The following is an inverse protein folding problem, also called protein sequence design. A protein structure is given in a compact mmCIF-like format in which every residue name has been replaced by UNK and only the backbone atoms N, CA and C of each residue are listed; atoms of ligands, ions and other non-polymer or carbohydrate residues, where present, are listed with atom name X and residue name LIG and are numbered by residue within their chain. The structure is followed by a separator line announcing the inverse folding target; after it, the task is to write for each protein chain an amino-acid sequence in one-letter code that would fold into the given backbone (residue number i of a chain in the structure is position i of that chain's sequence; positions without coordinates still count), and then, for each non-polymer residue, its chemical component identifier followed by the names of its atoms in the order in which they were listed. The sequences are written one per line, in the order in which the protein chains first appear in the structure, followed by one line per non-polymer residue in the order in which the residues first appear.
data_IF_871742883440
#
_entry.id   IF_871742883440
#
_cell.length_a   1.000
_cell.length_b   1.000
_cell.length_c   1.000
_cell.angle_alpha   90.00
_cell.angle_beta   90.00
_cell.angle_gamma   90.00
#
_symmetry.space_group_name_H-M   'P 1'
#
loop_
_entity.id
_entity.type
_entity.pdbx_description
1 polymer ?
#
# COMPACT_ATOMS: atom_id res chain seq x y z
N UNK A 1 -14.15 -12.30 58.30
CA UNK A 1 -15.26 -11.70 57.19
C UNK A 1 -15.03 -12.59 56.30
N UNK A 2 -15.53 -13.97 55.78
CA UNK A 2 -15.20 -15.20 54.97
C UNK A 2 -15.46 -14.52 53.30
N UNK A 3 -14.52 -13.79 52.74
CA UNK A 3 -14.64 -13.86 51.18
C UNK A 3 -14.91 -15.33 50.80
N UNK A 4 -16.32 -14.90 50.10
CA UNK A 4 -17.27 -15.50 49.44
C UNK A 4 -15.91 -15.84 47.72
N UNK A 5 -15.08 -16.76 47.59
CA UNK A 5 -14.63 -16.67 46.23
C UNK A 5 -15.79 -17.54 45.28
N UNK A 6 -16.23 -16.12 44.23
CA UNK A 6 -17.03 -16.45 42.94
C UNK A 6 -16.23 -17.39 42.52
N UNK A 7 -17.16 -18.37 42.02
CA UNK A 7 -16.65 -19.65 41.24
C UNK A 7 -16.63 -19.14 39.60
N UNK A 8 -15.85 -19.57 38.86
CA UNK A 8 -15.24 -18.66 37.73
C UNK A 8 -17.18 -19.02 36.78
N UNK A 9 -17.39 -20.70 36.39
CA UNK A 9 -18.69 -21.23 35.70
C UNK A 9 -20.20 -20.19 36.14
N UNK A 10 -19.97 -20.05 37.82
CA UNK A 10 -21.06 -19.03 38.11
C UNK A 10 -20.60 -17.72 37.34
N UNK A 11 -19.67 -17.14 37.58
CA UNK A 11 -19.59 -15.76 37.50
C UNK A 11 -20.08 -16.05 35.65
N UNK A 12 -19.37 -16.37 34.87
CA UNK A 12 -19.85 -16.72 33.07
C UNK A 12 -21.61 -16.92 33.63
N UNK A 13 -22.14 -17.67 34.06
CA UNK A 13 -23.74 -18.48 34.31
C UNK A 13 -23.59 -19.41 32.77
N UNK A 14 -22.56 -20.25 33.50
CA UNK A 14 -22.29 -21.73 32.03
C UNK A 14 -22.34 -22.58 33.12
N UNK A 15 -22.70 -23.73 32.83
CA UNK A 15 -22.13 -25.28 33.62
C UNK A 15 -20.96 -25.48 33.37
N UNK A 16 -20.14 -26.99 34.21
CA UNK A 16 -19.26 -26.66 34.82
C UNK A 16 -18.69 -28.13 33.18
N UNK A 17 -20.03 -28.44 32.37
CA UNK A 17 -19.84 -29.05 30.70
C UNK A 17 -19.83 -28.25 30.15
N UNK A 18 -19.69 -26.79 29.95
CA UNK A 18 -19.91 -25.84 29.36
C UNK A 18 -18.69 -26.18 28.67
N UNK A 19 -18.90 -26.15 26.60
CA UNK A 19 -18.09 -26.37 25.66
C UNK A 19 -17.54 -24.82 25.87
N UNK A 20 -16.35 -24.26 24.84
CA UNK A 20 -15.24 -23.69 24.91
C UNK A 20 -16.35 -22.48 24.14
N UNK A 21 -17.08 -22.83 22.69
CA UNK A 21 -17.71 -22.11 22.03
C UNK A 21 -19.22 -21.13 23.20
N UNK A 22 -19.88 -22.23 24.21
CA UNK A 22 -20.97 -21.93 25.01
C UNK A 22 -20.59 -20.93 26.12
N UNK A 23 -18.89 -21.00 26.67
CA UNK A 23 -17.98 -20.07 27.86
C UNK A 23 -17.86 -18.71 26.62
N UNK A 24 -17.87 -18.56 25.67
CA UNK A 24 -16.97 -17.38 24.72
C UNK A 24 -18.40 -16.64 24.33
N UNK A 25 -19.74 -17.63 24.02
CA UNK A 25 -21.11 -16.85 24.05
C UNK A 25 -21.17 -16.21 25.00
N UNK A 26 -21.67 -16.86 26.44
CA UNK A 26 -21.79 -16.41 27.53
C UNK A 26 -21.00 -15.17 28.20
N UNK A 27 -19.51 -15.22 27.90
CA UNK A 27 -18.38 -14.40 28.03
C UNK A 27 -18.99 -12.81 27.38
N UNK A 28 -19.05 -13.21 26.06
CA UNK A 28 -19.58 -11.81 24.91
C UNK A 28 -20.78 -11.04 25.55
N UNK A 29 -21.61 -11.98 26.26
CA UNK A 29 -23.27 -11.39 26.48
C UNK A 29 -22.49 -10.34 27.63
N UNK A 30 -22.26 -10.89 28.81
CA UNK A 30 -21.76 -10.50 30.13
C UNK A 30 -21.01 -9.24 30.03
N UNK A 31 -19.77 -9.44 28.85
CA UNK A 31 -19.20 -8.30 28.66
C UNK A 31 -19.42 -7.19 28.12
N UNK A 32 -20.73 -7.31 27.26
CA UNK A 32 -21.84 -6.02 26.98
C UNK A 32 -22.74 -5.73 27.97
N UNK A 33 -23.01 -6.31 28.83
CA UNK A 33 -23.73 -6.14 29.49
C UNK A 33 -23.10 -5.05 30.63
N UNK A 34 -21.92 -5.28 31.05
CA UNK A 34 -21.19 -4.59 32.28
C UNK A 34 -20.29 -3.90 31.75
N UNK A 35 -20.03 -3.25 30.32
CA UNK A 35 -18.98 -2.60 29.48
C UNK A 35 -18.94 -1.51 30.55
N UNK A 36 -17.99 -0.80 30.58
CA UNK A 36 -18.13 0.50 31.36
C UNK A 36 -18.63 1.53 30.23
N UNK A 37 -18.28 1.48 29.12
CA UNK A 37 -19.31 2.79 28.33
C UNK A 37 -20.59 2.82 28.05
N UNK A 38 -21.10 1.92 28.37
CA UNK A 38 -22.78 1.63 28.95
C UNK A 38 -22.99 1.75 30.43
N UNK A 39 -22.23 1.57 31.05
CA UNK A 39 -22.46 1.79 32.89
C UNK A 39 -21.66 2.84 33.08
N UNK A 40 -21.20 4.16 33.02
CA UNK A 40 -20.18 4.60 33.63
C UNK A 40 -20.64 5.57 34.89
N UNK A 41 -21.52 5.54 35.19
CA UNK A 41 -21.87 5.69 36.51
C UNK A 41 -22.06 4.48 37.75
N UNK A 42 -21.63 3.46 37.42
CA UNK A 42 -21.92 2.33 38.22
C UNK A 42 -20.83 1.50 38.31
N UNK A 43 -19.88 1.89 39.91
CA UNK A 43 -19.12 0.77 40.18
C UNK A 43 -19.05 -1.17 40.33
N UNK A 44 -20.22 -1.44 40.40
CA UNK A 44 -20.19 -2.30 40.72
C UNK A 44 -20.55 -3.01 39.01
N UNK A 45 -20.74 -2.58 38.08
CA UNK A 45 -20.70 -2.92 36.93
C UNK A 45 -19.00 -2.96 36.43
N UNK A 46 -18.01 -1.93 36.97
CA UNK A 46 -16.74 -2.16 36.61
C UNK A 46 -16.26 -3.50 37.66
N UNK A 47 -16.46 -3.72 38.62
CA UNK A 47 -16.07 -5.26 39.47
C UNK A 47 -16.54 -6.31 38.57
N UNK A 48 -17.73 -6.23 38.17
CA UNK A 48 -18.27 -7.21 37.42
C UNK A 48 -17.82 -8.03 36.35
N UNK A 49 -17.39 -6.60 35.61
CA UNK A 49 -16.76 -6.67 34.72
C UNK A 49 -15.09 -7.28 34.65
N UNK A 50 -14.32 -7.11 35.42
CA UNK A 50 -13.02 -7.42 35.91
C UNK A 50 -13.24 -8.61 36.36
N UNK A 51 -14.36 -9.58 36.77
CA UNK A 51 -14.44 -11.12 37.35
C UNK A 51 -15.33 -11.69 36.18
N UNK A 52 -15.63 -11.19 35.25
CA UNK A 52 -16.20 -12.14 34.01
C UNK A 52 -14.79 -12.12 33.06
N UNK A 53 -13.89 -11.21 33.00
CA UNK A 53 -12.59 -11.02 32.31
C UNK A 53 -11.50 -12.51 32.99
N UNK A 54 -11.47 -12.38 33.98
CA UNK A 54 -10.63 -13.12 35.21
C UNK A 54 -11.41 -14.45 34.76
N UNK A 55 -12.57 -14.75 34.90
CA UNK A 55 -13.34 -16.18 34.86
C UNK A 55 -13.07 -16.25 33.20
N UNK A 56 -12.91 -15.64 32.33
CA UNK A 56 -13.15 -16.16 31.27
C UNK A 56 -11.47 -16.25 30.48
N UNK A 57 -10.50 -15.77 31.04
CA UNK A 57 -9.22 -16.42 31.05
C UNK A 57 -8.91 -17.23 31.67
N UNK A 58 -9.23 -17.37 32.44
CA UNK A 58 -8.82 -18.62 33.09
C UNK A 58 -9.76 -19.87 32.57
N UNK A 59 -10.51 -19.79 32.14
CA UNK A 59 -11.83 -20.88 32.18
C UNK A 59 -11.59 -21.03 30.35
N UNK A 60 -11.05 -20.10 29.37
CA UNK A 60 -10.79 -20.59 27.57
C UNK A 60 -9.56 -21.33 27.71
N UNK A 61 -8.65 -21.10 28.28
CA UNK A 61 -7.31 -21.97 28.45
C UNK A 61 -7.56 -23.15 28.78
N UNK A 62 -7.32 -24.35 27.83
CA UNK A 62 -7.57 -25.88 28.46
C UNK A 62 -6.49 -25.81 29.82
N UNK A 63 -5.34 -25.17 30.48
CA UNK A 63 -4.43 -26.29 31.25
C UNK A 63 -4.71 -24.77 32.27
N UNK A 64 -4.90 -23.82 32.57
CA UNK A 64 -5.56 -22.86 33.56
C UNK A 64 -7.09 -23.60 33.71
N UNK A 65 -7.99 -23.98 33.29
CA UNK A 65 -9.16 -24.78 32.87
C UNK A 65 -8.87 -26.31 34.01
N UNK A 66 -8.29 -27.00 33.56
CA UNK A 66 -7.96 -28.53 34.15
C UNK A 66 -7.23 -28.21 35.86
N UNK A 67 -6.35 -27.07 35.67
CA UNK A 67 -5.71 -26.50 37.40
C UNK A 67 -6.84 -26.08 37.98
N UNK A 68 -8.01 -25.48 37.59
CA UNK A 68 -8.99 -24.39 38.24
C UNK A 68 -9.83 -25.73 38.66
N UNK A 69 -10.29 -26.42 37.79
CA UNK A 69 -11.34 -27.61 38.35
C UNK A 69 -10.52 -28.62 39.33
N UNK A 70 -8.98 -28.93 39.09
CA UNK A 70 -8.54 -29.59 39.95
C UNK A 70 -8.68 -29.11 41.76
N UNK A 71 -8.32 -27.72 41.96
CA UNK A 71 -7.88 -27.07 43.02
C UNK A 71 -8.58 -26.21 43.49
N UNK A 72 -9.67 -25.99 42.58
CA UNK A 72 -10.94 -25.03 43.07
C UNK A 72 -10.13 -23.52 43.28
N UNK A 73 -11.10 -22.43 43.22
CA UNK A 73 -11.03 -21.21 43.31
C UNK A 73 -10.17 -21.12 44.64
N UNK A 74 -9.58 -21.38 45.67
CA UNK A 74 -8.69 -21.18 46.44
C UNK A 74 -7.63 -21.55 46.40
N UNK A 75 -7.44 -22.99 45.98
CA UNK A 75 -6.32 -23.09 45.22
C UNK A 75 -5.81 -23.00 44.39
N UNK A 76 -6.62 -22.21 43.34
CA UNK A 76 -6.06 -21.78 42.09
C UNK A 76 -5.44 -20.74 42.39
N UNK A 77 -6.37 -19.66 43.19
CA UNK A 77 -5.35 -18.55 43.43
C UNK A 77 -4.40 -18.06 44.26
N UNK A 78 -3.81 -19.11 45.37
CA UNK A 78 -2.37 -18.99 45.51
C UNK A 78 -1.77 -20.00 44.89
N UNK A 79 -1.44 -20.50 43.79
CA UNK A 79 -1.11 -21.13 42.77
C UNK A 79 -0.45 -19.72 41.66
N UNK A 80 -1.92 -19.17 41.71
CA UNK A 80 -1.54 -18.13 40.47
C UNK A 80 -1.61 -16.47 40.62
N UNK A 81 -1.21 -15.68 40.38
CA UNK A 81 -1.34 -14.25 40.79
C UNK A 81 -1.98 -13.82 39.23
N UNK A 82 -2.60 -13.04 39.43
CA UNK A 82 -3.38 -11.92 38.37
C UNK A 82 -2.36 -11.77 37.62
N UNK A 83 -1.16 -11.55 37.28
CA UNK A 83 -0.27 -11.43 36.52
C UNK A 83 -0.38 -13.05 35.62
N UNK A 84 -0.16 -13.86 36.11
CA UNK A 84 -0.25 -15.20 35.53
C UNK A 84 -1.30 -15.00 34.63
N UNK A 85 -2.48 -15.39 35.34
CA UNK A 85 -3.39 -15.35 34.59
C UNK A 85 -4.26 -15.05 33.46
N UNK A 86 -3.50 -13.78 33.28
CA UNK A 86 -3.85 -12.86 31.89
C UNK A 86 -2.47 -12.55 30.84
N UNK A 87 -1.32 -13.67 31.73
CA UNK A 87 0.10 -13.30 30.92
C UNK A 87 -0.14 -13.77 29.17
N UNK A 88 -1.04 -14.73 29.19
CA UNK A 88 -1.11 -15.10 27.62
C UNK A 88 -2.46 -15.39 27.03
N UNK A 89 -3.01 -14.28 27.37
CA UNK A 89 -4.23 -14.03 26.90
C UNK A 89 -4.23 -12.59 26.11
N UNK A 90 -4.89 -12.77 24.60
CA UNK A 90 -5.21 -11.64 23.56
C UNK A 90 -6.45 -11.50 23.80
N UNK A 91 -6.59 -10.06 24.37
CA UNK A 91 -7.94 -9.57 24.12
C UNK A 91 -8.64 -9.30 22.94
N UNK A 92 -7.34 -8.76 22.03
CA UNK A 92 -7.20 -8.23 20.47
C UNK A 92 -7.66 -8.93 19.24
N UNK A 93 -7.62 -10.12 19.45
CA UNK A 93 -7.78 -11.62 18.75
C UNK A 93 -9.74 -11.91 19.30
N UNK A 94 -9.89 -11.46 20.18
CA UNK A 94 -11.07 -11.87 20.55
C UNK A 94 -12.21 -11.20 20.40
N UNK A 95 -12.00 -9.68 20.18
CA UNK A 95 -12.70 -8.29 19.85
C UNK A 95 -13.00 -7.57 18.17
N UNK A 96 -10.95 -8.51 18.05
CA UNK A 96 -11.07 -7.90 16.51
C UNK A 96 -11.42 -8.42 15.18
N UNK A 97 -11.56 -9.97 15.38
CA UNK A 97 -12.00 -10.98 14.36
C UNK A 97 -13.22 -11.65 14.54
N UNK A 98 -14.26 -10.78 13.24
CA UNK A 98 -15.54 -11.06 12.91
C UNK A 98 -16.63 -10.36 13.36
N UNK A 99 -16.65 -9.22 12.48
CA UNK A 99 -18.15 -8.66 12.33
C UNK A 99 -19.05 -8.05 13.28
N UNK A 100 -18.84 -7.10 13.51
CA UNK A 100 -20.20 -6.09 13.75
C UNK A 100 -20.11 -5.10 15.06
N UNK A 101 -18.87 -4.66 15.14
CA UNK A 101 -18.12 -3.35 16.13
C UNK A 101 -17.69 -2.81 15.30
N UNK A 102 -17.99 -2.21 14.05
CA UNK A 102 -16.91 -1.34 13.41
C UNK A 102 -17.85 -0.13 14.20
N UNK A 103 -17.33 0.33 15.27
CA UNK A 103 -17.60 2.00 15.18
C UNK A 103 -16.18 2.26 15.93
N UNK A 104 -15.53 3.34 15.34
CA UNK A 104 -14.69 4.40 15.94
C UNK A 104 -14.12 4.44 17.10
N UNK A 105 -14.03 3.82 18.10
CA UNK A 105 -14.09 3.81 19.81
C UNK A 105 -13.31 2.31 19.84
N UNK A 106 -11.57 1.73 19.62
CA UNK A 106 -11.38 0.94 20.44
C UNK A 106 -11.05 1.48 21.72
N UNK A 107 -11.33 0.58 21.89
CA UNK A 107 -11.12 0.32 24.19
C UNK A 107 -10.18 1.12 24.56
N UNK A 108 -9.50 2.72 24.52
CA UNK A 108 -8.59 3.22 24.68
C UNK A 108 -8.37 3.23 26.01
N UNK A 109 -9.42 2.38 26.75
CA UNK A 109 -9.14 2.41 28.93
C UNK A 109 -9.08 1.53 29.03
N UNK A 110 -9.46 0.19 28.31
CA UNK A 110 -8.75 -1.38 28.84
C UNK A 110 -7.05 -1.20 28.83
N UNK A 111 -6.52 -0.57 27.69
CA UNK A 111 -5.31 -0.41 27.42
C UNK A 111 -4.57 0.49 28.89
N UNK A 112 -5.45 1.38 28.97
CA UNK A 112 -4.91 2.15 30.20
C UNK A 112 -4.97 1.81 31.63
N UNK A 113 -6.05 0.66 31.60
CA UNK A 113 -6.80 0.27 32.95
C UNK A 113 -5.37 -1.28 33.01
N UNK A 114 -5.40 -1.62 32.21
CA UNK A 114 -4.10 -3.29 32.56
C UNK A 114 -2.75 -2.21 32.20
N UNK A 115 -2.26 -0.72 31.81
CA UNK A 115 -0.60 -0.34 31.94
C UNK A 115 -0.92 0.24 33.22
N UNK A 116 -2.03 0.41 33.74
CA UNK A 116 -2.17 1.64 35.15
C UNK A 116 -1.73 0.75 36.14
N UNK A 117 -1.06 -0.57 36.10
CA UNK A 117 -0.74 -1.26 37.19
C UNK A 117 0.23 -2.16 37.11
N UNK A 118 1.84 -1.62 35.82
CA UNK A 118 3.05 -2.28 36.46
C UNK A 118 3.14 -3.62 35.07
N UNK A 119 2.10 -3.82 34.29
CA UNK A 119 2.72 -4.73 33.56
C UNK A 119 2.85 -4.34 31.79
N UNK A 120 3.93 -3.11 31.84
CA UNK A 120 4.42 -2.69 31.14
C UNK A 120 5.79 -3.04 30.73
N UNK A 121 6.31 -4.61 30.03
CA UNK A 121 6.78 -5.22 29.65
C UNK A 121 6.94 -4.16 28.26
N UNK A 122 8.32 -4.08 27.43
CA UNK A 122 8.55 -3.11 26.80
C UNK A 122 7.72 -3.93 25.01
N UNK A 123 6.60 -3.22 25.01
CA UNK A 123 5.60 -3.12 23.84
C UNK A 123 6.47 -3.59 22.50
N UNK A 124 6.22 -4.63 21.88
CA UNK A 124 6.84 -4.78 20.39
C UNK A 124 6.02 -3.85 19.51
N UNK A 125 7.21 -2.94 18.81
CA UNK A 125 6.10 -1.79 18.25
C UNK A 125 6.80 -2.00 16.78
N UNK A 126 5.96 -2.42 15.48
CA UNK A 126 6.47 -2.43 14.51
C UNK A 126 6.73 -1.09 13.89
N UNK A 127 7.83 -0.83 13.15
CA UNK A 127 8.66 0.31 12.90
C UNK A 127 7.38 1.37 11.89
N UNK A 128 7.61 2.57 11.58
CA UNK A 128 6.80 3.65 11.07
C UNK A 128 7.20 2.93 9.29
N UNK A 129 6.06 3.37 8.99
CA UNK A 129 6.16 3.20 7.26
C UNK A 129 7.20 4.44 6.65
N UNK A 130 7.90 4.49 5.82
CA UNK A 130 8.75 5.44 5.21
C UNK A 130 8.09 5.54 3.63
N UNK A 131 7.78 7.04 3.31
CA UNK A 131 7.16 7.78 1.85
C UNK A 131 8.66 8.15 0.94
N UNK A 132 8.45 8.05 0.39
CA UNK A 132 9.44 8.57 -0.49
C UNK A 132 9.50 8.59 -2.10
N UNK A 133 9.46 10.26 -2.66
CA UNK A 133 9.86 9.83 -4.23
C UNK A 133 10.80 9.17 -5.08
N UNK A 134 10.87 8.91 -5.89
CA UNK A 134 11.85 8.33 -6.59
C UNK A 134 11.61 8.51 -8.06
N UNK A 135 12.95 9.08 -9.00
CA UNK A 135 12.88 9.60 -9.92
C UNK A 135 13.34 8.77 -10.93
N UNK A 136 12.55 8.48 -12.11
CA UNK A 136 13.41 7.54 -12.92
C UNK A 136 12.89 8.50 -14.63
N UNK A 137 14.04 7.96 -15.43
CA UNK A 137 13.81 8.68 -16.67
C UNK A 137 12.58 7.81 -17.46
N UNK A 138 11.80 8.34 -18.63
CA UNK A 138 10.56 8.09 -19.15
C UNK A 138 11.03 6.84 -19.85
N UNK A 139 12.12 6.48 -20.62
CA UNK A 139 12.69 5.20 -20.85
C UNK A 139 12.84 4.15 -19.86
N UNK A 140 13.13 4.12 -18.84
CA UNK A 140 13.30 2.99 -17.41
C UNK A 140 11.70 3.23 -17.37
N UNK A 141 10.99 4.05 -17.31
CA UNK A 141 9.53 3.73 -16.90
C UNK A 141 8.72 2.98 -18.03
N UNK A 142 9.06 3.32 -19.45
CA UNK A 142 8.51 2.67 -20.46
C UNK A 142 8.98 0.82 -20.33
N UNK A 143 9.86 0.75 -20.29
CA UNK A 143 10.91 -0.63 -20.47
C UNK A 143 10.94 -1.13 -19.13
N UNK A 144 11.00 -0.72 -18.28
CA UNK A 144 11.36 -1.13 -16.95
C UNK A 144 12.68 -1.28 -16.66
N UNK A 145 12.80 -1.09 -15.43
CA UNK A 145 14.52 -1.02 -15.26
C UNK A 145 14.53 -1.84 -13.58
N UNK A 146 15.50 -2.04 -13.24
CA UNK A 146 16.31 -2.58 -11.65
C UNK A 146 17.26 -1.11 -11.42
N UNK A 147 17.16 -0.92 -10.14
CA UNK A 147 17.40 0.30 -9.38
C UNK A 147 18.06 -0.14 -8.14
N UNK A 148 19.09 0.67 -7.43
CA UNK A 148 19.37 0.69 -6.07
C UNK A 148 19.34 1.70 -5.36
N UNK A 149 18.65 1.80 -4.01
CA UNK A 149 18.82 2.96 -3.49
C UNK A 149 19.36 2.78 -2.01
N UNK A 150 20.18 3.83 -1.83
CA UNK A 150 20.41 3.41 -0.26
C UNK A 150 19.36 4.25 0.71
N UNK A 151 19.07 3.29 1.85
CA UNK A 151 18.04 3.80 2.63
C UNK A 151 18.87 3.94 3.97
N UNK A 152 18.97 5.21 4.46
CA UNK A 152 19.75 5.91 5.65
C UNK A 152 18.65 5.29 6.59
N UNK A 153 19.28 4.45 7.90
CA UNK A 153 17.96 4.55 9.18
C UNK A 153 18.97 4.33 10.29
N UNK A 154 18.51 5.17 11.37
CA UNK A 154 19.58 5.42 12.21
C UNK A 154 20.99 5.51 12.09
N UNK A 155 21.44 6.05 11.36
CA UNK A 155 22.93 5.95 10.74
C UNK A 155 23.44 4.84 10.42
N UNK A 156 22.65 3.98 9.91
CA UNK A 156 22.72 2.29 9.23
C UNK A 156 22.36 2.61 7.76
N UNK A 157 23.27 3.16 6.36
CA UNK A 157 23.19 3.03 5.10
C UNK A 157 22.54 1.33 4.72
N UNK A 158 21.64 1.16 4.12
CA UNK A 158 21.60 -0.19 3.77
C UNK A 158 20.91 -0.18 2.33
N UNK A 159 22.10 -0.82 1.17
CA UNK A 159 21.27 -0.53 -0.23
C UNK A 159 19.94 -1.85 -0.65
N UNK A 160 19.65 -1.20 -1.33
CA UNK A 160 18.09 -1.98 -1.40
C UNK A 160 17.78 -1.73 -2.85
N UNK A 161 17.71 -3.08 -3.64
CA UNK A 161 17.98 -2.78 -4.81
C UNK A 161 16.24 -3.73 -5.12
N UNK A 162 15.25 -2.95 -6.32
CA UNK A 162 14.45 -3.19 -6.65
C UNK A 162 13.73 -3.01 -8.19
N UNK A 163 13.25 -3.42 -8.59
CA UNK A 163 12.51 -3.59 -9.97
C UNK A 163 11.29 -2.45 -10.40
N UNK A 164 11.80 -1.80 -11.08
CA UNK A 164 10.49 -1.16 -11.57
C UNK A 164 9.74 -2.04 -12.64
N UNK A 165 8.34 -2.03 -12.38
CA UNK A 165 8.00 -2.96 -13.99
C UNK A 165 7.99 -1.57 -14.84
N UNK A 166 8.11 -2.77 -16.60
CA UNK A 166 7.62 -1.40 -17.77
C UNK A 166 6.27 -1.22 -17.52
N UNK A 167 6.34 -0.15 -18.16
CA UNK A 167 4.98 0.52 -18.81
C UNK A 167 4.85 1.15 -17.27
N UNK A 168 5.05 1.43 -16.14
CA UNK A 168 4.99 2.00 -14.95
C UNK A 168 4.04 3.89 -15.34
N UNK A 169 3.29 4.26 -14.54
CA UNK A 169 2.50 5.45 -14.44
C UNK A 169 3.53 6.27 -13.87
N UNK A 170 3.50 7.46 -13.99
CA UNK A 170 3.89 8.39 -12.89
C UNK A 170 2.72 8.47 -11.91
N UNK A 171 3.26 8.99 -10.66
CA UNK A 171 2.51 8.81 -9.63
C UNK A 171 2.15 7.19 -9.00
N UNK A 172 3.20 5.69 -9.64
CA UNK A 172 3.06 4.36 -9.03
C UNK A 172 3.64 4.17 -8.01
N UNK A 173 2.98 3.53 -6.84
CA UNK A 173 4.07 3.11 -5.68
C UNK A 173 4.33 1.68 -5.67
N UNK A 174 5.77 1.92 -5.10
CA UNK A 174 6.12 0.63 -5.51
C UNK A 174 6.64 0.15 -3.82
N UNK A 175 6.16 -1.02 -2.78
CA UNK A 175 5.87 -0.68 -1.81
C UNK A 175 7.34 -2.51 -1.41
N UNK A 176 8.50 -1.73 -0.96
CA UNK A 176 9.33 -2.63 -0.50
C UNK A 176 9.33 -2.76 1.32
N UNK A 177 8.67 -4.42 1.32
CA UNK A 177 8.94 -5.08 2.15
C UNK A 177 9.54 -4.87 3.44
N UNK A 178 9.39 -4.53 4.62
CA UNK A 178 10.40 -4.12 5.65
C UNK A 178 11.23 -3.42 5.54
N UNK A 179 11.27 -2.66 4.73
CA UNK A 179 12.57 -1.50 4.33
C UNK A 179 12.22 0.07 4.89
N UNK A 180 11.58 -0.28 5.56
CA UNK A 180 10.94 1.14 6.47
C UNK A 180 11.55 1.42 7.79
N UNK A 181 11.47 1.98 8.81
CA UNK A 181 11.67 2.62 10.23
C UNK A 181 12.20 0.71 10.79
N UNK A 182 12.99 0.73 12.14
CA UNK A 182 12.95 -0.46 12.59
C UNK A 182 11.92 -0.14 13.64
N UNK A 183 11.77 -1.54 13.90
CA UNK A 183 10.41 -1.64 15.29
C UNK A 183 11.34 -1.50 16.50
N UNK A 184 10.66 -0.99 17.34
CA UNK A 184 11.13 -0.96 18.86
C UNK A 184 10.74 -2.23 19.65
N UNK A 185 11.57 -2.39 20.35
CA UNK A 185 11.60 -3.84 21.43
C UNK A 185 11.33 -5.29 20.91
N UNK A 186 12.03 -5.49 19.42
CA UNK A 186 11.90 -6.70 19.02
C UNK A 186 10.72 -6.82 17.96
N UNK A 187 9.77 -5.19 17.51
CA UNK A 187 8.85 -5.27 16.40
C UNK A 187 9.51 -5.41 15.66
N UNK A 188 8.64 -5.45 14.22
CA UNK A 188 8.96 -5.75 13.18
C UNK A 188 9.42 -4.39 12.04
N UNK A 189 9.86 -4.05 11.01
CA UNK A 189 9.99 -3.41 10.82
C UNK A 189 9.59 -2.73 9.55
N UNK A 190 9.21 -1.36 9.69
CA UNK A 190 7.65 -0.61 8.62
C UNK A 190 8.32 -1.28 7.14
N UNK A 191 7.75 -0.51 5.98
CA UNK A 191 7.92 -0.84 5.24
C UNK A 191 8.34 0.44 4.22
N UNK A 192 8.73 0.60 2.87
CA UNK A 192 9.16 1.93 2.32
C UNK A 192 8.60 1.57 0.79
N UNK A 193 7.62 2.84 0.92
CA UNK A 193 6.86 3.21 -0.27
C UNK A 193 7.15 3.66 -1.02
N UNK A 194 8.00 3.47 -2.66
CA UNK A 194 8.53 5.06 -3.29
C UNK A 194 7.10 5.08 -4.26
N UNK A 195 7.06 6.17 -4.24
CA UNK A 195 6.12 6.94 -5.57
C UNK A 195 7.22 7.42 -6.49
N UNK A 196 6.93 6.66 -7.68
CA UNK A 196 7.68 6.59 -8.81
C UNK A 196 7.44 8.25 -9.82
N UNK A 197 8.48 8.87 -9.92
CA UNK A 197 8.74 10.20 -10.47
C UNK A 197 9.03 9.95 -11.78
N UNK A 198 8.86 10.41 -13.24
CA UNK A 198 8.95 10.04 -14.29
C UNK A 198 9.32 11.67 -14.90
N UNK A 199 10.56 11.86 -15.19
CA UNK A 199 11.40 12.79 -15.94
C UNK A 199 10.50 13.16 -17.01
N UNK A 200 10.27 14.56 -17.32
CA UNK A 200 9.97 14.67 -18.85
C UNK A 200 11.29 14.87 -19.65
N UNK A 201 10.64 13.55 -21.27
CA UNK A 201 11.67 13.75 -22.15
C UNK A 201 11.31 14.37 -23.19
N UNK A 202 12.20 15.05 -23.38
CA UNK A 202 12.11 16.24 -24.91
C UNK A 202 11.87 16.38 -25.94
N UNK A 203 11.44 14.87 -26.23
CA UNK A 203 11.05 14.27 -27.37
C UNK A 203 9.30 12.83 -27.18
N UNK A 204 9.68 12.45 -26.15
CA UNK A 204 8.95 11.61 -26.21
C UNK A 204 7.49 12.37 -25.23
N UNK A 205 6.52 11.98 -25.34
CA UNK A 205 5.13 11.99 -24.66
C UNK A 205 4.36 10.60 -24.76
N UNK A 206 3.88 10.60 -23.79
CA UNK A 206 2.70 9.47 -23.19
C UNK A 206 1.42 9.89 -23.82
N UNK A 207 0.69 8.95 -24.23
CA UNK A 207 -1.07 9.01 -24.54
C UNK A 207 -1.19 7.22 -24.41
N UNK A 208 -1.50 7.40 -23.11
CA UNK A 208 -2.24 5.72 -22.45
C UNK A 208 -1.10 4.78 -22.54
N UNK A 209 -0.92 3.86 -23.60
CA UNK A 209 -0.12 3.11 -23.52
C UNK A 209 0.63 2.67 -24.76
N UNK A 210 0.09 4.22 -25.93
CA UNK A 210 1.29 5.10 -27.09
C UNK A 210 2.83 5.86 -26.69
N UNK A 211 3.17 6.23 -27.36
CA UNK A 211 4.39 7.12 -27.31
C UNK A 211 3.90 8.32 -28.80
N UNK A 212 3.94 9.40 -27.90
CA UNK A 212 3.86 10.64 -29.17
C UNK A 212 5.25 11.40 -29.71
N UNK A 213 5.82 11.58 -30.62
CA UNK A 213 6.60 12.22 -31.03
C UNK A 213 6.25 13.55 -32.03
N UNK A 214 6.76 14.39 -32.13
CA UNK A 214 6.71 15.68 -33.06
C UNK A 214 7.78 15.27 -34.10
N UNK A 215 8.06 15.26 -35.33
CA UNK A 215 8.61 15.65 -36.56
C UNK A 215 8.59 16.35 -37.01
N UNK A 216 9.39 17.20 -37.47
CA UNK A 216 9.82 18.57 -38.23
C UNK A 216 9.65 17.76 -39.61
N UNK A 217 9.75 18.73 -40.78
CA UNK A 217 9.61 18.55 -42.04
C UNK A 217 9.14 20.11 -42.87
N UNK A 218 10.08 20.39 -43.94
CA UNK A 218 9.64 21.18 -45.11
C UNK A 218 8.49 20.93 -45.57
N UNK A 219 8.14 21.56 -45.69
CA UNK A 219 7.07 21.90 -46.70
C UNK A 219 7.26 21.21 -48.40
N UNK A 220 8.09 21.62 -48.42
CA UNK A 220 8.94 20.48 -49.70
C UNK A 220 8.59 19.09 -49.52
N UNK A 221 9.30 18.31 -48.70
CA UNK A 221 8.89 16.96 -48.00
C UNK A 221 7.78 16.44 -47.62
N UNK A 222 6.53 17.54 -47.08
CA UNK A 222 5.47 17.30 -46.77
C UNK A 222 4.71 17.09 -48.45
N UNK A 223 4.75 18.04 -49.31
CA UNK A 223 4.25 17.93 -50.54
C UNK A 223 4.99 16.55 -51.65
N UNK A 224 5.88 16.48 -51.52
CA UNK A 224 6.66 15.47 -52.62
C UNK A 224 6.63 13.95 -51.57
N UNK A 225 6.38 14.07 -50.26
CA UNK A 225 7.07 12.36 -49.76
C UNK A 225 8.17 12.85 -49.02
N UNK A 226 8.40 11.70 -48.07
CA UNK A 226 9.96 11.61 -47.75
C UNK A 226 9.61 10.35 -46.98
N UNK A 227 10.99 10.33 -46.81
CA UNK A 227 11.36 8.93 -45.88
C UNK A 227 12.09 9.48 -44.77
N UNK A 228 11.77 9.57 -43.50
CA UNK A 228 12.44 9.72 -42.30
C UNK A 228 13.19 9.06 -41.13
N UNK A 229 13.79 8.97 -40.56
CA UNK A 229 14.68 7.99 -39.77
C UNK A 229 13.42 8.90 -37.88
N UNK A 230 13.19 8.21 -37.42
CA UNK A 230 12.03 8.18 -36.25
C UNK A 230 12.50 7.70 -35.33
N UNK A 231 13.15 8.08 -33.98
CA UNK A 231 13.94 7.28 -32.81
C UNK A 231 12.94 6.99 -32.06
N UNK A 232 12.72 5.60 -31.78
CA UNK A 232 11.98 4.79 -30.69
C UNK A 232 12.46 4.90 -29.07
N UNK A 233 11.74 3.90 -28.46
CA UNK A 233 12.24 3.63 -27.39
C UNK A 233 13.77 2.69 -27.39
N UNK A 234 14.12 1.91 -27.97
CA UNK A 234 15.38 1.55 -28.46
C UNK A 234 16.18 1.54 -29.37
N UNK A 235 15.60 2.13 -30.37
CA UNK A 235 16.50 1.92 -31.70
C UNK A 235 15.47 3.50 -32.57
N UNK A 236 16.41 3.26 -33.86
CA UNK A 236 15.47 4.27 -34.81
C UNK A 236 15.13 3.57 -35.88
N UNK A 237 13.93 3.49 -36.67
CA UNK A 237 13.27 3.06 -37.51
C UNK A 237 12.74 4.45 -38.63
N UNK A 238 12.80 4.03 -39.83
CA UNK A 238 12.23 4.33 -40.94
C UNK A 238 10.78 4.78 -40.57
N UNK A 239 10.73 5.53 -41.21
CA UNK A 239 8.77 6.25 -41.61
C UNK A 239 8.88 6.47 -42.81
N UNK A 240 8.15 6.29 -43.95
CA UNK A 240 7.94 6.76 -44.98
C UNK A 240 6.32 8.05 -44.76
N UNK A 241 6.50 9.08 -45.15
CA UNK A 241 5.65 10.30 -45.32
C UNK A 241 5.48 9.92 -46.37
N UNK A 242 3.72 9.98 -47.02
CA UNK A 242 3.15 10.21 -48.48
C UNK A 242 3.10 11.42 -48.81
N UNK A 243 3.17 11.66 -49.57
CA UNK A 243 2.79 12.74 -50.73
C UNK A 243 1.86 13.78 -50.17
N UNK A 244 1.47 14.88 -49.98
CA UNK A 244 0.31 15.86 -49.61
C UNK A 244 0.20 15.64 -48.20
N UNK A 245 0.65 15.05 -47.27
CA UNK A 245 0.92 15.24 -46.09
C UNK A 245 0.66 16.15 -45.10
N UNK A 246 -0.57 16.24 -44.63
CA UNK A 246 -1.04 17.75 -43.88
C UNK A 246 -0.43 17.70 -42.45
N UNK A 247 -0.47 19.06 -42.23
CA UNK A 247 0.41 19.08 -41.02
C UNK A 247 -0.44 18.30 -39.48
N UNK A 248 0.62 18.23 -38.82
CA UNK A 248 -0.49 17.07 -37.38
C UNK A 248 -0.76 15.87 -37.73
N UNK A 249 -0.80 15.42 -39.36
CA UNK A 249 -1.01 14.06 -39.31
C UNK A 249 -0.28 13.34 -38.09
N UNK A 250 -1.36 12.13 -37.66
CA UNK A 250 -0.64 11.22 -36.74
C UNK A 250 -0.10 10.22 -37.85
N UNK A 251 1.21 9.56 -38.24
CA UNK A 251 1.73 8.22 -38.55
C UNK A 251 1.51 7.38 -37.20
N UNK A 252 1.48 6.18 -37.37
CA UNK A 252 1.67 5.04 -36.46
C UNK A 252 2.65 3.91 -36.85
N UNK A 253 3.76 3.60 -36.20
CA UNK A 253 4.20 2.96 -36.00
C UNK A 253 3.92 2.17 -35.15
N UNK A 254 3.68 0.64 -35.71
CA UNK A 254 3.10 -0.14 -34.75
C UNK A 254 4.22 -1.42 -33.64
N UNK A 255 3.39 -1.75 -32.96
CA UNK A 255 4.43 -1.83 -31.57
C UNK A 255 5.10 -1.69 -31.11
N UNK A 256 5.72 -0.26 -31.68
CA UNK A 256 7.20 0.47 -30.27
C UNK A 256 6.76 1.05 -29.67
N UNK A 257 5.40 1.31 -28.97
CA UNK A 257 4.78 1.83 -27.87
C UNK A 257 5.59 1.44 -26.43
N UNK A 258 5.02 1.60 -25.43
CA UNK A 258 5.18 1.27 -24.21
C UNK A 258 4.28 0.07 -23.97
N UNK A 259 5.18 -1.09 -23.29
CA UNK A 259 5.32 -2.76 -22.95
C UNK A 259 3.48 -2.26 -22.05
N UNK A 260 2.43 -2.77 -21.75
CA UNK A 260 1.44 -3.42 -21.34
C UNK A 260 1.07 -5.00 -20.96
N UNK A 261 0.50 -5.07 -19.98
CA UNK A 261 -0.34 -6.12 -19.71
C UNK A 261 1.09 -7.20 -19.60
N UNK A 262 1.89 -6.91 -18.27
CA UNK A 262 2.98 -7.16 -18.30
C UNK A 262 4.40 -7.88 -19.53
N UNK A 263 3.85 -6.74 -20.15
CA UNK A 263 4.93 -7.09 -20.82
C UNK A 263 4.16 -8.24 -22.77
N UNK A 264 3.29 -8.47 -22.55
CA UNK A 264 2.31 -9.43 -23.32
C UNK A 264 1.89 -8.86 -24.50
N UNK A 265 1.93 -7.26 -24.42
CA UNK A 265 1.47 -6.46 -25.49
C UNK A 265 2.28 -5.03 -25.47
N UNK A 266 2.74 -4.72 -26.62
CA UNK A 266 2.67 -3.27 -26.80
C UNK A 266 1.93 -2.64 -27.51
N UNK A 267 2.69 -1.01 -27.29
CA UNK A 267 1.59 -0.01 -27.59
C UNK A 267 2.15 0.51 -29.10
N UNK A 268 1.48 1.19 -29.40
CA UNK A 268 2.05 2.01 -30.76
C UNK A 268 2.70 3.26 -30.66
N UNK A 269 4.11 3.86 -31.55
CA UNK A 269 4.33 4.67 -31.81
C UNK A 269 3.42 5.86 -32.61
N UNK A 270 3.12 6.84 -32.09
CA UNK A 270 2.33 8.01 -32.92
C UNK A 270 3.46 9.44 -33.77
N UNK A 271 3.82 9.31 -34.74
CA UNK A 271 4.56 10.45 -35.36
C UNK A 271 3.79 11.73 -35.59
N UNK A 272 3.86 12.64 -35.03
CA UNK A 272 2.99 13.63 -34.96
C UNK A 272 3.61 14.66 -35.78
N UNK A 273 3.62 14.92 -37.51
CA UNK A 273 4.16 15.73 -38.12
C UNK A 273 3.98 16.63 -38.35
N UNK A 274 4.97 18.00 -38.11
CA UNK A 274 5.00 19.52 -37.91
C UNK A 274 5.63 19.84 -39.15
N UNK A 275 4.66 20.13 -39.97
CA UNK A 275 5.28 21.13 -41.39
C UNK A 275 6.22 22.24 -40.62
N UNK A 276 7.40 23.00 -40.69
CA UNK A 276 7.81 23.35 -40.52
C UNK A 276 8.27 24.78 -41.53
N UNK A 277 8.25 25.74 -41.64
CA UNK A 277 8.36 26.85 -42.47
C UNK A 277 9.45 27.78 -42.64
N UNK A 278 10.33 28.48 -43.15
CA UNK A 278 11.60 29.05 -43.18
C UNK A 278 11.20 29.89 -42.56
N UNK A 279 11.84 30.89 -41.95
CA UNK A 279 11.72 32.09 -41.34
C UNK A 279 11.82 33.15 -42.20
N UNK A 280 13.09 32.99 -42.91
CA UNK A 280 13.25 33.49 -44.66
C UNK A 280 13.53 32.72 -45.80
N UNK A 281 13.42 33.14 -46.94
CA UNK A 281 13.64 32.68 -47.92
C UNK A 281 14.71 33.82 -48.82
N UNK A 282 15.47 32.74 -49.85
CA UNK A 282 16.46 33.25 -50.94
C UNK A 282 15.45 33.58 -51.57
N UNK A 283 15.85 34.84 -52.80
CA UNK A 283 15.69 35.45 -53.87
C UNK A 283 14.94 34.21 -54.66
N UNK A 284 15.84 33.59 -54.93
CA UNK A 284 15.50 32.43 -55.73
C UNK A 284 14.39 31.01 -55.18
N UNK A 285 14.63 30.83 -53.95
CA UNK A 285 13.62 30.47 -52.80
C UNK A 285 11.90 30.92 -53.36
N UNK A 286 12.03 32.06 -53.20
CA UNK A 286 11.15 33.20 -53.45
C UNK A 286 10.44 32.86 -54.70
N UNK A 287 10.85 33.12 -55.97
CA UNK A 287 10.58 32.95 -57.58
C UNK A 287 9.80 31.86 -57.72
N UNK A 288 10.43 30.34 -57.37
CA UNK A 288 9.54 29.38 -57.00
C UNK A 288 8.73 28.67 -56.15
N UNK A 289 8.33 29.75 -55.62
CA UNK A 289 7.26 29.82 -54.53
C UNK A 289 6.13 30.92 -54.97
N UNK A 290 6.53 31.50 -56.17
CA UNK A 290 5.56 32.74 -56.70
C UNK A 290 5.36 31.62 -57.97
N UNK A 291 6.16 30.54 -58.75
CA UNK A 291 5.62 29.83 -60.12
C UNK A 291 4.96 28.70 -58.87
N UNK A 292 5.04 28.31 -57.63
CA UNK A 292 4.08 27.44 -57.40
C UNK A 292 2.67 27.98 -57.32
N UNK A 293 2.37 29.63 -56.08
CA UNK A 293 1.14 29.55 -56.49
C UNK A 293 0.58 30.32 -57.71
N UNK A 294 1.21 30.81 -58.76
CA UNK A 294 0.45 30.41 -59.89
C UNK A 294 0.32 29.35 -60.73
N UNK A 295 0.46 28.19 -60.55
CA UNK A 295 -0.24 26.57 -60.83
C UNK A 295 -0.87 26.81 -59.71
N UNK A 296 -1.39 27.25 -58.84
CA UNK A 296 -2.51 26.92 -58.14
C UNK A 296 -2.50 26.01 -57.09
N UNK A 297 -1.00 26.28 -56.38
CA UNK A 297 -0.86 25.47 -55.00
C UNK A 297 -0.57 26.65 -54.05
#
# INVERSE_FOLDING_TARGET
MVIKVKDYYSTLGVSRDATEGDMKKAFRKKAMDYHPDRNKENPKAEEKFKEVNEAYAVLSDKNKRSQYDQFGSDGFHKRFSKEDIFRDFDFGDMFGSQGGFGGTGGFPDLDSFLSGHGFGGPRTRKGKDIRQDFYISFNEAALGTQRTIIVELNGKKTETTFKVPGGSKDGSRLRLLGKGQPGTNGGSPGDLYLNIRINKHPHFSREGDDIVINKEICPTEALLGTTVEIPTLKDSKQLTIPPCTQSHTKLRLKGVGIPYNQGKKTGDQLVRIIVKYPKKLTDQQLELVHKLKDSGL
#
